data_IF_733886399973
#
_entry.id   IF_733886399973
#
_cell.length_a   1.000
_cell.length_b   1.000
_cell.length_c   1.000
_cell.angle_alpha   90.00
_cell.angle_beta   90.00
_cell.angle_gamma   90.00
#
_symmetry.space_group_name_H-M   'P 1'
#
loop_
_entity.id
_entity.type
_entity.pdbx_description
1 polymer ?
#
# COMPACT_ATOMS: atom_id res chain seq x y z
N UNK A 1 6.09 13.51 -35.64
CA UNK A 1 7.07 14.33 -35.09
C UNK A 1 7.07 13.97 -33.42
N UNK A 2 7.13 12.87 -32.89
CA UNK A 2 7.47 12.44 -31.24
C UNK A 2 8.23 13.65 -30.73
N UNK A 3 8.07 14.28 -29.58
CA UNK A 3 8.89 14.80 -28.97
C UNK A 3 8.86 14.24 -27.71
N UNK A 4 10.41 13.72 -27.31
CA UNK A 4 10.37 12.35 -26.58
C UNK A 4 10.18 13.78 -25.20
N UNK A 5 8.89 12.99 -24.22
CA UNK A 5 8.71 13.82 -23.60
C UNK A 5 9.44 13.82 -21.47
N UNK A 6 10.20 15.06 -22.17
CA UNK A 6 11.40 15.25 -20.88
C UNK A 6 10.59 15.61 -19.19
N UNK A 7 9.12 14.05 -18.72
CA UNK A 7 8.76 14.49 -18.30
C UNK A 7 9.60 13.73 -16.54
N UNK A 8 9.26 14.90 -15.73
CA UNK A 8 9.85 14.72 -14.27
C UNK A 8 9.04 13.68 -13.62
N UNK A 9 9.70 12.63 -13.15
CA UNK A 9 10.11 11.01 -12.82
C UNK A 9 8.67 11.14 -11.51
N UNK A 10 8.20 12.47 -11.56
CA UNK A 10 6.75 12.15 -10.68
C UNK A 10 5.58 12.47 -11.59
N UNK A 11 5.52 12.61 -13.09
CA UNK A 11 4.44 12.70 -13.43
C UNK A 11 3.83 11.18 -14.10
N UNK A 12 2.38 11.20 -13.91
CA UNK A 12 1.59 10.15 -13.90
C UNK A 12 0.94 10.42 -15.13
N UNK A 13 0.72 9.60 -15.96
CA UNK A 13 -0.35 9.75 -17.26
C UNK A 13 -1.35 8.40 -16.88
N UNK A 14 -2.65 8.65 -17.14
CA UNK A 14 -3.28 7.16 -17.01
C UNK A 14 -4.31 7.60 -18.32
N UNK A 15 -4.24 6.25 -19.06
CA UNK A 15 -4.92 5.68 -20.03
C UNK A 15 -6.77 6.04 -19.89
N UNK A 16 -7.24 6.78 -20.10
CA UNK A 16 -8.28 7.03 -20.22
C UNK A 16 -9.69 6.38 -19.88
N UNK A 17 -9.61 4.84 -20.30
CA UNK A 17 -10.72 3.71 -19.48
C UNK A 17 -9.88 3.08 -18.28
N UNK A 18 -8.54 3.40 -18.41
CA UNK A 18 -8.16 2.87 -16.87
C UNK A 18 -8.63 4.20 -15.78
N UNK A 19 -8.47 5.55 -16.07
CA UNK A 19 -8.85 6.41 -15.43
C UNK A 19 -10.29 6.65 -14.88
N UNK A 20 -11.30 6.01 -15.90
CA UNK A 20 -12.92 6.10 -15.58
C UNK A 20 -13.08 5.07 -14.67
N UNK A 21 -12.73 3.82 -15.16
CA UNK A 21 -12.23 2.39 -13.89
C UNK A 21 -12.07 2.52 -12.83
N UNK A 22 -10.73 3.70 -12.18
CA UNK A 22 -10.42 3.65 -11.06
C UNK A 22 -11.20 4.47 -9.98
N UNK A 23 -11.79 5.69 -11.16
CA UNK A 23 -12.59 7.00 -10.29
C UNK A 23 -14.17 6.06 -9.90
N UNK A 24 -14.58 4.84 -10.83
CA UNK A 24 -15.94 4.31 -10.13
C UNK A 24 -15.61 3.39 -9.40
N UNK A 25 -14.98 2.97 -8.85
CA UNK A 25 -13.65 2.01 -8.05
C UNK A 25 -13.49 2.61 -6.96
N UNK A 26 -13.65 4.02 -6.99
CA UNK A 26 -13.38 4.73 -5.87
C UNK A 26 -11.80 5.01 -5.44
N UNK A 27 -10.93 4.72 -6.00
CA UNK A 27 -9.58 5.26 -6.02
C UNK A 27 -9.41 6.80 -5.26
N UNK A 28 -8.60 6.31 -3.94
CA UNK A 28 -8.33 7.82 -3.27
C UNK A 28 -7.72 8.89 -4.20
N UNK A 29 -6.73 8.33 -5.03
CA UNK A 29 -5.92 9.41 -5.54
C UNK A 29 -6.67 9.95 -6.68
N UNK A 30 -7.21 9.47 -7.84
CA UNK A 30 -8.53 9.58 -8.79
C UNK A 30 -9.54 10.49 -8.48
N UNK A 31 -10.02 10.40 -6.75
CA UNK A 31 -10.86 11.09 -6.49
C UNK A 31 -10.53 12.49 -6.25
N UNK A 32 -9.38 12.44 -5.44
CA UNK A 32 -8.69 13.58 -4.87
C UNK A 32 -8.16 14.25 -6.54
N UNK A 33 -7.90 13.95 -7.48
CA UNK A 33 -7.37 14.73 -8.54
C UNK A 33 -9.06 15.41 -9.44
N UNK A 34 -9.87 14.94 -9.18
CA UNK A 34 -11.01 15.54 -9.67
C UNK A 34 -11.66 16.62 -8.56
N UNK A 35 -10.91 16.66 -7.54
CA UNK A 35 -11.30 17.72 -6.55
C UNK A 35 -9.97 18.75 -6.24
N UNK A 36 -8.71 18.95 -7.06
CA UNK A 36 -7.81 19.58 -6.72
C UNK A 36 -8.45 20.96 -7.00
N UNK A 37 -7.65 22.35 -6.69
CA UNK A 37 -8.11 23.66 -6.99
C UNK A 37 -7.85 24.15 -7.97
N UNK A 38 -8.91 24.65 -8.32
CA UNK A 38 -8.81 25.31 -10.05
C UNK A 38 -7.46 25.78 -10.60
N UNK A 39 -6.67 26.57 -9.69
CA UNK A 39 -5.49 26.97 -10.11
C UNK A 39 -4.53 25.85 -9.81
N UNK A 40 -4.22 24.96 -9.36
CA UNK A 40 -3.44 23.70 -9.44
C UNK A 40 -3.73 23.28 -10.72
N UNK A 41 -4.37 23.58 -11.48
CA UNK A 41 -5.26 22.75 -12.95
C UNK A 41 -4.07 23.50 -13.94
N UNK A 42 -3.12 22.79 -15.11
CA UNK A 42 -2.15 23.33 -15.74
C UNK A 42 -2.55 23.47 -16.88
N UNK A 43 -3.78 22.43 -17.46
CA UNK A 43 -4.45 22.18 -18.51
C UNK A 43 -5.60 21.61 -18.16
N UNK A 44 -6.99 22.11 -18.62
CA UNK A 44 -8.06 21.84 -18.90
C UNK A 44 -8.76 21.49 -20.17
N UNK A 45 -9.24 20.55 -21.02
CA UNK A 45 -9.89 20.25 -21.96
C UNK A 45 -11.27 20.71 -21.85
N UNK A 46 -11.97 20.74 -23.17
CA UNK A 46 -13.76 21.01 -22.94
C UNK A 46 -13.94 19.59 -22.19
N UNK A 47 -13.31 18.43 -22.43
CA UNK A 47 -13.76 17.26 -22.24
C UNK A 47 -13.54 16.89 -20.22
N UNK A 48 -12.27 17.57 -20.23
CA UNK A 48 -12.21 17.91 -18.62
C UNK A 48 -12.41 18.90 -17.89
N UNK A 49 -13.49 19.93 -18.55
CA UNK A 49 -13.95 20.56 -17.74
C UNK A 49 -15.75 20.24 -17.57
N UNK A 50 -15.98 18.82 -18.33
CA UNK A 50 -17.27 18.15 -18.14
C UNK A 50 -17.10 17.12 -17.58
N UNK A 51 -15.74 16.47 -17.44
CA UNK A 51 -15.66 15.59 -16.41
C UNK A 51 -15.83 16.29 -14.73
N UNK A 52 -14.96 17.30 -14.43
CA UNK A 52 -14.82 17.86 -13.40
C UNK A 52 -16.40 18.00 -13.25
N UNK A 53 -17.27 18.51 -13.76
CA UNK A 53 -18.76 19.29 -13.58
C UNK A 53 -19.56 17.85 -12.87
N UNK A 54 -19.22 16.79 -13.54
CA UNK A 54 -20.05 15.11 -13.47
C UNK A 54 -18.92 14.61 -12.37
N UNK A 55 -17.98 15.26 -10.95
CA UNK A 55 -17.29 14.54 -10.51
C UNK A 55 -18.05 13.97 -9.48
N UNK A 56 -19.41 14.33 -8.86
CA UNK A 56 -20.02 13.95 -7.74
C UNK A 56 -20.79 12.75 -8.13
N UNK A 57 -20.68 12.32 -9.42
CA UNK A 57 -21.28 10.80 -9.94
C UNK A 57 -20.38 9.74 -9.61
N UNK A 58 -19.10 10.26 -9.22
CA UNK A 58 -18.34 9.00 -9.06
C UNK A 58 -18.31 8.85 -7.19
N UNK A 59 -18.83 9.87 -6.49
CA UNK A 59 -18.93 9.45 -5.40
C UNK A 59 -19.98 8.56 -4.98
N UNK A 60 -19.43 7.52 -4.33
CA UNK A 60 -20.51 6.19 -3.69
C UNK A 60 -19.99 5.32 -2.43
N UNK A 61 -21.01 4.75 -1.78
CA UNK A 61 -20.30 3.79 -1.05
C UNK A 61 -19.33 3.27 -0.91
N UNK A 62 -19.10 3.02 -1.93
CA UNK A 62 -17.30 2.06 -1.95
C UNK A 62 -16.55 3.51 -1.48
N UNK A 63 -17.10 4.27 -1.65
CA UNK A 63 -15.86 5.43 -1.01
C UNK A 63 -15.32 4.96 0.74
N UNK A 64 -16.35 4.59 1.16
CA UNK A 64 -15.90 4.47 2.55
C UNK A 64 -15.11 2.71 2.87
N UNK A 65 -15.53 1.77 1.80
CA UNK A 65 -14.73 0.32 1.92
C UNK A 65 -13.14 0.50 1.11
N UNK A 66 -13.26 1.57 0.22
CA UNK A 66 -11.71 1.61 -0.39
C UNK A 66 -11.08 2.76 0.31
N UNK A 67 -11.58 3.53 0.95
CA UNK A 67 -10.93 4.53 1.43
C UNK A 67 -10.09 4.13 3.24
N UNK A 68 -11.10 3.25 3.70
CA UNK A 68 -10.70 2.25 4.58
C UNK A 68 -9.56 1.36 4.12
N UNK A 69 -9.80 0.78 3.32
CA UNK A 69 -8.95 -0.44 3.04
C UNK A 69 -7.01 0.72 2.68
N UNK A 70 -7.18 1.05 2.16
CA UNK A 70 -6.29 2.28 1.87
C UNK A 70 -5.43 2.82 3.39
N UNK A 71 -6.01 3.37 4.01
CA UNK A 71 -6.21 3.66 5.39
C UNK A 71 -5.54 2.61 6.34
N UNK A 72 -5.96 1.75 6.04
CA UNK A 72 -5.32 0.45 6.52
C UNK A 72 -4.35 -0.12 6.41
N UNK A 73 -3.94 -0.42 4.57
CA UNK A 73 -2.82 -0.15 4.37
C UNK A 73 -1.51 0.14 4.79
N UNK A 74 -1.78 1.83 4.66
CA UNK A 74 -0.72 2.49 5.37
C UNK A 74 -0.45 2.25 6.81
N UNK A 75 -1.30 2.24 7.44
CA UNK A 75 -1.42 2.11 8.78
C UNK A 75 -0.25 0.57 9.26
N UNK A 76 -0.21 -0.22 8.35
CA UNK A 76 -0.05 -1.64 8.24
C UNK A 76 1.36 -1.46 8.01
N UNK A 77 2.11 -0.57 7.45
CA UNK A 77 3.24 -0.37 6.60
C UNK A 77 3.91 0.63 8.18
N UNK A 78 2.99 1.65 8.47
CA UNK A 78 3.43 2.36 9.55
C UNK A 78 4.30 1.21 10.78
N UNK A 79 3.42 0.04 10.85
CA UNK A 79 3.54 -0.28 11.81
C UNK A 79 4.58 -1.44 11.59
N UNK A 80 4.72 -2.21 10.84
CA UNK A 80 6.02 -2.46 10.19
C UNK A 80 7.21 -1.78 10.19
N UNK A 81 6.97 -0.91 9.45
CA UNK A 81 8.80 0.27 9.14
C UNK A 81 8.79 0.45 10.74
N UNK A 82 8.23 0.88 11.44
CA UNK A 82 8.46 1.08 13.27
C UNK A 82 9.25 -0.61 13.91
N UNK A 83 8.42 -1.23 13.45
CA UNK A 83 9.20 -2.54 13.79
C UNK A 83 10.77 -2.54 13.53
N UNK A 84 10.81 -2.48 11.96
CA UNK A 84 12.04 -2.25 11.67
C UNK A 84 13.22 -1.13 12.29
N UNK A 85 12.61 -0.37 12.23
CA UNK A 85 13.41 1.02 13.30
C UNK A 85 13.70 0.61 14.54
N UNK A 86 12.56 0.25 15.15
CA UNK A 86 13.07 -0.37 16.74
C UNK A 86 13.77 -1.46 16.86
N UNK A 87 13.80 -2.46 16.15
CA UNK A 87 14.16 -4.14 16.18
C UNK A 87 14.39 -4.21 14.84
N UNK A 88 15.75 -3.91 14.33
CA UNK A 88 16.23 -4.25 12.85
C UNK A 88 16.37 -5.75 13.22
N UNK A 89 15.86 -6.84 11.86
CA UNK A 89 16.37 -8.12 11.52
C UNK A 89 17.72 -8.24 11.96
N UNK A 90 18.77 -8.90 12.55
CA UNK A 90 19.80 -9.18 13.24
C UNK A 90 20.55 -10.09 11.45
N UNK A 91 19.94 -10.50 10.50
CA UNK A 91 20.30 -11.25 9.65
C UNK A 91 19.05 -12.23 8.62
N UNK A 92 19.36 -12.72 7.57
CA UNK A 92 19.36 -13.38 6.88
C UNK A 92 18.57 -14.71 7.51
N UNK A 93 17.32 -15.29 7.61
CA UNK A 93 16.92 -15.98 8.32
C UNK A 93 17.38 -17.34 7.32
N UNK A 94 17.71 -18.66 8.36
CA UNK A 94 18.34 -19.76 8.23
C UNK A 94 17.60 -20.95 7.95
N UNK A 95 17.68 -21.92 7.60
CA UNK A 95 17.00 -23.16 8.15
C UNK A 95 17.00 -23.75 9.38
N UNK A 96 18.15 -23.92 9.79
CA UNK A 96 18.33 -24.21 10.99
C UNK A 96 17.96 -23.67 12.41
N UNK A 97 17.33 -22.32 12.18
CA UNK A 97 16.55 -21.73 12.61
C UNK A 97 15.16 -22.02 13.08
N UNK A 98 14.58 -22.95 12.38
CA UNK A 98 13.26 -23.49 11.89
C UNK A 98 13.30 -25.01 12.51
N UNK A 99 14.22 -25.28 12.72
CA UNK A 99 14.63 -26.76 12.60
C UNK A 99 14.46 -27.78 11.77
N UNK A 100 14.77 -27.03 10.34
CA UNK A 100 14.60 -27.47 8.91
C UNK A 100 16.24 -28.36 8.56
N UNK A 101 16.52 -28.61 8.02
CA UNK A 101 18.03 -29.58 7.10
C UNK A 101 17.58 -28.13 6.19
N UNK A 102 19.16 -28.38 5.88
CA UNK A 102 20.17 -27.34 4.92
C UNK A 102 19.09 -27.19 3.40
N UNK A 103 18.86 -28.42 2.74
CA UNK A 103 17.79 -28.58 1.84
C UNK A 103 16.75 -29.29 2.04
N UNK A 104 15.41 -28.44 1.42
CA UNK A 104 14.37 -29.28 1.46
C UNK A 104 14.26 -30.34 1.29
N UNK A 105 13.61 -31.39 1.35
CA UNK A 105 13.39 -32.63 0.70
C UNK A 105 12.02 -32.46 -0.30
N UNK A 106 11.63 -31.66 0.41
CA UNK A 106 9.90 -31.87 -0.29
C UNK A 106 9.93 -30.81 -1.50
N UNK A 107 9.49 -31.91 -2.69
CA UNK A 107 9.26 -30.94 -3.87
C UNK A 107 8.43 -29.44 -3.89
N UNK A 108 8.60 -28.56 -4.66
CA UNK A 108 7.92 -27.25 -4.53
C UNK A 108 6.67 -27.26 -4.86
N UNK A 109 6.16 -28.06 -5.63
CA UNK A 109 4.75 -28.50 -6.52
C UNK A 109 4.18 -29.59 -5.04
N UNK A 110 4.71 -30.62 -4.52
CA UNK A 110 3.57 -31.07 -3.29
C UNK A 110 4.04 -29.97 -2.20
N UNK A 111 4.70 -29.30 -1.59
CA UNK A 111 4.88 -28.10 -0.52
C UNK A 111 3.77 -27.44 -1.06
N UNK A 112 3.46 -26.81 -2.08
CA UNK A 112 2.33 -26.04 -2.54
C UNK A 112 1.22 -26.52 -2.15
N UNK A 113 0.91 -28.17 -3.06
CA UNK A 113 -0.49 -28.36 -2.32
C UNK A 113 -0.76 -29.04 -1.28
N UNK A 114 -0.01 -29.54 -0.17
CA UNK A 114 0.15 -29.64 1.15
C UNK A 114 -0.13 -27.74 1.95
N UNK A 115 0.44 -26.98 1.34
CA UNK A 115 0.15 -25.58 2.52
C UNK A 115 -1.59 -25.60 2.04
N UNK A 116 -1.98 -25.81 0.78
CA UNK A 116 -3.14 -25.37 0.13
C UNK A 116 -4.39 -26.54 0.96
N UNK A 117 -3.83 -27.87 1.22
CA UNK A 117 -4.80 -28.66 1.83
C UNK A 117 -4.84 -28.12 3.53
N UNK A 118 -3.54 -27.69 4.02
CA UNK A 118 -3.76 -27.23 5.30
C UNK A 118 -4.70 -25.92 5.55
N UNK A 119 -4.54 -25.39 4.13
CA UNK A 119 -5.41 -23.29 4.58
C UNK A 119 -6.42 -23.86 4.05
N UNK A 120 -6.90 -24.81 3.53
CA UNK A 120 -8.34 -25.16 3.46
C UNK A 120 -9.19 -25.66 4.61
N UNK A 121 -8.28 -26.20 5.83
CA UNK A 121 -8.98 -27.32 6.99
C UNK A 121 -8.75 -29.14 6.42
N UNK A 122 -8.54 -29.19 5.67
CA UNK A 122 -8.88 -30.85 5.27
C UNK A 122 -7.93 -31.26 6.08
N UNK A 123 -7.64 -31.30 7.18
CA UNK A 123 -7.00 -31.85 8.09
C UNK A 123 -6.73 -33.56 8.27
N UNK A 124 -8.61 -33.68 8.27
CA UNK A 124 -8.56 -35.00 7.85
C UNK A 124 -8.60 -36.18 6.85
N UNK A 125 -8.87 -35.25 5.78
CA UNK A 125 -8.87 -36.16 4.31
C UNK A 125 -7.39 -36.91 3.92
N UNK A 126 -6.47 -36.49 4.38
CA UNK A 126 -4.86 -36.95 4.13
C UNK A 126 -4.81 -37.50 5.14
N UNK A 127 -4.31 -39.33 5.36
CA UNK A 127 -3.29 -39.82 5.96
C UNK A 127 -2.23 -39.67 6.29
N UNK A 128 -2.13 -37.96 6.93
CA UNK A 128 -0.83 -37.22 6.93
C UNK A 128 -0.03 -37.61 8.37
N UNK A 129 0.93 -37.61 8.24
CA UNK A 129 1.79 -38.13 10.11
C UNK A 129 1.98 -36.31 10.72
N UNK A 130 1.55 -36.30 12.14
CA UNK A 130 1.62 -35.17 12.76
C UNK A 130 3.20 -34.65 12.70
N UNK A 131 4.54 -35.73 12.07
CA UNK A 131 5.42 -35.04 11.99
C UNK A 131 5.61 -34.47 10.82
N UNK A 132 5.06 -34.43 9.67
CA UNK A 132 4.80 -33.95 8.26
C UNK A 132 4.12 -32.66 8.01
N UNK A 133 3.27 -32.82 9.07
CA UNK A 133 2.25 -31.22 9.07
C UNK A 133 3.17 -30.37 10.19
N UNK A 134 4.30 -30.74 11.26
CA UNK A 134 4.79 -29.92 11.74
C UNK A 134 6.14 -29.41 10.85
N UNK A 135 6.33 -30.10 9.93
CA UNK A 135 7.73 -29.99 9.01
C UNK A 135 6.81 -28.45 8.00
N UNK A 136 5.91 -29.09 7.61
CA UNK A 136 5.37 -28.19 6.79
C UNK A 136 4.94 -26.79 7.18
N UNK A 137 4.54 -26.51 8.90
CA UNK A 137 4.48 -25.59 9.52
C UNK A 137 6.03 -24.26 9.54
N UNK A 138 6.77 -25.53 9.74
CA UNK A 138 7.97 -24.90 10.10
C UNK A 138 8.43 -24.49 8.69
N UNK A 139 8.43 -24.76 7.54
CA UNK A 139 9.09 -24.80 6.04
C UNK A 139 7.58 -23.27 5.99
N UNK A 140 6.67 -23.11 6.18
CA UNK A 140 5.77 -21.88 5.79
C UNK A 140 6.25 -20.79 6.25
N UNK A 141 6.90 -20.76 8.08
CA UNK A 141 7.09 -20.13 8.96
C UNK A 141 8.74 -19.54 8.06
N UNK A 142 9.27 -20.28 7.57
CA UNK A 142 11.01 -20.27 7.31
C UNK A 142 10.17 -19.56 6.07
N UNK A 143 9.55 -19.60 5.29
CA UNK A 143 9.48 -19.02 3.77
C UNK A 143 9.05 -17.70 4.09
N UNK A 144 7.44 -17.51 4.82
CA UNK A 144 7.53 -16.12 5.78
C UNK A 144 8.40 -15.14 6.12
N UNK A 145 9.16 -15.75 7.16
CA UNK A 145 10.77 -14.96 7.89
C UNK A 145 11.66 -14.66 6.46
N UNK A 146 11.87 -15.31 5.16
CA UNK A 146 12.47 -14.75 4.30
C UNK A 146 12.01 -14.05 3.15
N UNK A 147 10.58 -13.64 2.83
CA UNK A 147 9.44 -12.87 2.83
C UNK A 147 9.64 -11.41 3.54
N UNK A 148 9.94 -11.33 4.56
CA UNK A 148 10.17 -10.22 5.85
C UNK A 148 11.24 -9.82 5.33
N UNK A 149 12.02 -10.42 5.48
CA UNK A 149 13.55 -10.54 5.35
C UNK A 149 13.73 -9.95 4.03
N UNK A 150 13.55 -10.12 2.95
CA UNK A 150 13.45 -9.09 1.80
C UNK A 150 12.85 -8.11 1.85
N UNK A 151 11.48 -7.92 2.41
CA UNK A 151 10.67 -6.58 2.25
C UNK A 151 11.62 -5.49 3.11
N UNK A 152 12.15 -6.05 4.51
CA UNK A 152 12.84 -5.08 5.31
C UNK A 152 14.16 -4.40 4.30
N UNK A 153 14.94 -5.61 3.26
CA UNK A 153 16.15 -5.04 2.60
C UNK A 153 15.66 -4.22 1.71
N UNK A 154 14.80 -4.18 1.10
CA UNK A 154 13.88 -3.40 -0.31
C UNK A 154 13.47 -2.46 0.49
N UNK A 155 12.71 -2.22 2.02
CA UNK A 155 12.53 -0.73 2.86
C UNK A 155 13.93 0.21 2.17
N UNK A 156 15.15 -1.09 3.36
CA UNK A 156 16.44 -0.12 3.40
C UNK A 156 16.71 0.61 2.16
N UNK A 157 16.98 -0.17 1.14
CA UNK A 157 17.63 0.18 0.16
C UNK A 157 16.74 1.28 -0.73
N UNK A 158 15.17 1.29 -0.93
CA UNK A 158 14.44 2.51 -1.11
C UNK A 158 13.85 3.48 0.07
N UNK A 159 14.92 3.56 1.10
CA UNK A 159 14.31 4.54 2.21
C UNK A 159 15.14 6.13 1.88
N UNK A 160 14.26 6.95 2.11
CA UNK A 160 14.59 7.92 1.26
C UNK A 160 15.50 9.16 2.35
N UNK A 161 16.75 9.18 2.52
CA UNK A 161 17.43 9.40 3.18
C UNK A 161 16.78 10.93 4.17
N UNK A 162 16.69 11.63 3.33
CA UNK A 162 15.97 12.82 3.42
C UNK A 162 15.11 12.95 4.52
N UNK A 163 14.65 11.86 4.86
CA UNK A 163 12.97 11.32 5.33
C UNK A 163 13.84 10.50 6.95
N UNK A 164 14.82 9.99 7.07
CA UNK A 164 15.57 8.89 7.53
C UNK A 164 15.66 9.74 9.50
N UNK A 165 15.86 11.03 9.20
CA UNK A 165 16.45 12.02 10.35
C UNK A 165 14.32 12.09 11.49
N UNK A 166 13.36 12.38 10.43
CA UNK A 166 12.08 12.50 11.01
C UNK A 166 11.25 11.26 11.39
N UNK A 167 11.94 10.07 10.37
CA UNK A 167 11.55 8.66 10.81
C UNK A 167 12.26 8.37 12.46
N UNK A 168 13.27 8.64 12.27
CA UNK A 168 14.37 8.40 13.74
C UNK A 168 13.58 9.25 15.08
N UNK A 169 13.56 10.83 14.37
CA UNK A 169 13.04 11.76 15.74
C UNK A 169 11.07 11.21 16.06
N UNK A 170 10.00 10.81 15.27
CA UNK A 170 9.12 10.42 15.51
C UNK A 170 8.53 8.96 15.71
N UNK A 171 10.00 8.18 15.19
CA UNK A 171 9.79 6.46 15.37
C UNK A 171 8.41 5.87 14.24
N UNK A 172 8.41 6.92 13.37
CA UNK A 172 7.62 6.25 12.51
C UNK A 172 8.14 6.85 10.67
N UNK A 173 7.32 6.84 9.39
CA UNK A 173 7.72 7.18 8.44
C UNK A 173 6.20 8.33 8.23
N UNK A 174 6.58 9.41 8.44
CA UNK A 174 5.50 10.59 8.52
C UNK A 174 5.08 11.15 7.39
N UNK A 175 5.58 10.33 6.47
CA UNK A 175 4.69 10.57 4.98
C UNK A 175 3.51 9.43 5.04
N UNK A 176 3.62 8.63 5.80
CA UNK A 176 2.35 7.23 5.66
C UNK A 176 1.59 7.76 6.76
N UNK A 177 2.10 8.26 7.42
CA UNK A 177 1.04 9.03 8.71
C UNK A 177 0.66 10.25 8.23
N UNK A 178 0.79 11.44 7.20
CA UNK A 178 0.05 12.42 6.63
C UNK A 178 -0.80 11.28 5.85
N UNK A 179 -0.60 10.82 4.73
CA UNK A 179 -1.32 9.79 3.84
C UNK A 179 -2.57 9.28 4.49
N UNK A 180 -2.27 8.45 5.86
CA UNK A 180 -3.29 7.96 6.89
C UNK A 180 -4.50 8.85 6.95
N UNK A 181 -4.08 9.87 7.59
CA UNK A 181 -4.74 10.99 8.19
C UNK A 181 -5.62 11.89 7.40
N UNK A 182 -5.13 12.32 6.04
CA UNK A 182 -5.72 12.70 4.51
C UNK A 182 -6.93 11.92 4.04
N UNK A 183 -6.47 10.15 4.39
CA UNK A 183 -7.38 9.30 4.15
C UNK A 183 -8.57 9.53 4.50
N UNK A 184 -8.25 9.29 5.91
CA UNK A 184 -9.27 9.45 6.82
C UNK A 184 -10.27 10.36 6.97
N UNK A 185 -9.86 11.44 6.70
CA UNK A 185 -10.50 13.44 6.72
C UNK A 185 -11.45 12.90 5.43
N UNK A 186 -10.75 12.26 4.34
CA UNK A 186 -11.52 13.12 2.48
C UNK A 186 -12.73 11.57 3.05
N UNK A 187 -12.82 10.45 3.80
CA UNK A 187 -13.48 9.14 3.77
C UNK A 187 -14.64 10.41 4.79
N UNK A 188 -14.11 10.43 5.69
CA UNK A 188 -15.42 11.31 6.96
C UNK A 188 -15.96 12.45 6.14
N UNK A 189 -15.21 13.07 5.13
CA UNK A 189 -16.13 14.70 4.43
C UNK A 189 -17.38 14.17 3.74
N UNK A 190 -16.63 12.95 2.45
CA UNK A 190 -17.28 12.03 1.57
C UNK A 190 -18.63 11.67 2.47
N UNK A 191 -18.84 11.06 3.83
CA UNK A 191 -19.87 10.24 4.11
C UNK A 191 -21.21 10.88 4.69
N UNK A 192 -20.26 12.30 5.35
CA UNK A 192 -20.89 12.98 6.31
C UNK A 192 -21.45 13.96 5.54
N UNK A 193 -21.11 14.71 4.43
CA UNK A 193 -21.48 15.95 3.43
C UNK A 193 -22.81 14.94 2.68
N UNK A 194 -22.51 13.83 2.33
CA UNK A 194 -22.75 13.13 0.71
C UNK A 194 -22.35 13.90 -0.73
N UNK A 195 -21.90 15.23 -0.56
CA UNK A 195 -21.54 15.73 -1.49
C UNK A 195 -19.84 16.23 -1.11
N UNK A 196 -19.07 15.49 -1.80
CA UNK A 196 -17.47 16.03 -2.02
C UNK A 196 -16.90 17.60 -1.63
N UNK A 197 -17.16 17.91 -0.23
CA UNK A 197 -16.80 19.47 0.04
C UNK A 197 -15.54 19.24 -0.06
N UNK A 198 -15.23 20.33 -0.83
CA UNK A 198 -13.46 20.80 -1.08
C UNK A 198 -12.91 20.22 0.34
N UNK A 199 -12.09 18.93 -0.14
CA UNK A 199 -10.89 18.91 0.75
C UNK A 199 -9.96 19.53 0.67
N UNK A 200 -9.33 21.04 1.48
CA UNK A 200 -8.47 21.70 1.95
C UNK A 200 -7.10 20.54 2.28
N UNK A 201 -6.58 20.25 1.31
CA UNK A 201 -5.63 19.27 1.27
C UNK A 201 -4.17 20.06 1.87
N UNK A 202 -4.22 21.40 2.17
CA UNK A 202 -2.91 22.01 1.96
C UNK A 202 -2.69 23.25 3.07
N UNK A 203 -2.26 23.13 4.45
CA UNK A 203 -2.04 23.54 5.23
C UNK A 203 -1.04 25.29 4.39
N UNK A 204 -1.59 26.55 4.75
CA UNK A 204 -1.05 27.52 4.31
C UNK A 204 0.51 27.66 3.99
N UNK A 205 0.99 27.46 3.23
CA UNK A 205 2.55 27.71 3.24
C UNK A 205 2.71 29.18 3.80
N UNK A 206 3.42 28.39 5.38
CA UNK A 206 4.16 29.33 5.77
C UNK A 206 4.91 30.23 4.47
N UNK A 207 5.13 31.27 4.21
CA UNK A 207 6.35 32.11 4.34
C UNK A 207 6.78 32.42 5.10
N UNK A 208 8.16 31.59 5.00
CA UNK A 208 9.32 32.02 4.97
C UNK A 208 9.62 33.47 4.46
N UNK A 209 9.39 34.47 5.25
CA UNK A 209 9.75 35.61 5.07
C UNK A 209 11.23 36.19 5.10
N UNK A 210 12.07 36.52 4.51
CA UNK A 210 13.60 36.08 3.86
C UNK A 210 14.88 36.71 5.32
#
# INVERSE_FOLDING_TARGET
MNEPSDLSPDHVRHEIRKFFRLAVDANPTILELMWTRPEDHRVVSPAGERLLAARESFLSRRVAERFGRYALAQLKRIRTHRTWLLSPPSGAPTRGQFGLPDRTLIPADQLAAAEALLDAGERDAADVSPNFIEVLNREKRYKSAQAQWRQYNDWLKNRNPARSDLEVRFGYDTKHGMHLVRLQRMALEILDSGEGQRVQTRPPRTTRDP
#
